data_IF_495183463297
#
_entry.id   IF_495183463297
#
_cell.length_a   1.000
_cell.length_b   1.000
_cell.length_c   1.000
_cell.angle_alpha   90.00
_cell.angle_beta   90.00
_cell.angle_gamma   90.00
#
_symmetry.space_group_name_H-M   'P 1'
#
loop_
_entity.id
_entity.type
_entity.pdbx_description
1 polymer ?
#
# COMPACT_ATOMS: atom_id res chain seq x y z
N UNK A 1 -26.02 -6.38 -7.07
CA UNK A 1 -25.77 -7.45 -6.78
C UNK A 1 -25.13 -7.99 -8.32
N UNK A 2 -23.90 -7.19 -8.35
CA UNK A 2 -22.74 -7.57 -9.32
C UNK A 2 -21.72 -8.28 -8.93
N UNK A 3 -21.74 -9.51 -9.15
CA UNK A 3 -20.85 -10.64 -9.04
C UNK A 3 -19.71 -10.45 -9.94
N UNK A 4 -18.41 -9.64 -9.85
CA UNK A 4 -17.54 -9.97 -10.48
C UNK A 4 -16.43 -11.46 -10.63
N UNK A 5 -16.86 -12.25 -11.55
CA UNK A 5 -16.19 -13.18 -12.05
C UNK A 5 -14.89 -13.24 -12.16
N UNK A 6 -13.67 -13.73 -11.33
CA UNK A 6 -12.78 -13.92 -10.85
C UNK A 6 -12.30 -15.24 -12.08
N UNK A 7 -12.00 -14.84 -13.40
CA UNK A 7 -11.33 -15.81 -13.91
C UNK A 7 -9.92 -16.29 -13.35
N UNK A 8 -9.84 -17.41 -12.66
CA UNK A 8 -9.13 -18.54 -12.52
C UNK A 8 -8.26 -18.89 -14.09
N UNK A 9 -6.90 -18.20 -14.20
CA UNK A 9 -6.27 -19.08 -14.97
C UNK A 9 -5.41 -20.14 -14.51
N UNK A 10 -5.82 -21.42 -14.57
CA UNK A 10 -5.61 -22.73 -14.41
C UNK A 10 -4.02 -22.90 -15.61
N UNK A 11 -3.00 -22.60 -14.57
CA UNK A 11 -1.59 -23.18 -15.31
C UNK A 11 -1.59 -24.70 -15.77
N UNK A 12 -1.80 -25.05 -16.97
CA UNK A 12 -1.57 -26.28 -17.34
C UNK A 12 -0.20 -26.39 -17.56
N UNK A 13 0.10 -27.33 -16.23
CA UNK A 13 1.83 -27.71 -15.98
C UNK A 13 1.84 -28.81 -17.59
N UNK A 14 2.75 -28.53 -18.68
CA UNK A 14 3.57 -29.44 -19.98
C UNK A 14 4.30 -29.73 -19.28
N UNK A 15 4.83 -31.08 -18.65
CA UNK A 15 6.14 -31.61 -18.68
C UNK A 15 6.65 -32.08 -19.49
N UNK A 16 8.13 -31.51 -19.78
CA UNK A 16 9.05 -31.44 -20.67
C UNK A 16 9.97 -32.40 -19.93
N UNK A 17 10.40 -34.06 -20.20
CA UNK A 17 11.52 -34.71 -19.86
C UNK A 17 12.61 -34.28 -20.58
N UNK A 18 13.67 -33.98 -20.35
CA UNK A 18 14.44 -34.11 -20.66
C UNK A 18 15.43 -34.86 -19.74
N UNK A 19 15.96 -35.59 -20.48
CA UNK A 19 16.92 -36.61 -19.95
C UNK A 19 18.46 -35.48 -20.35
N UNK A 20 19.54 -35.17 -19.25
CA UNK A 20 20.51 -35.30 -19.48
C UNK A 20 21.23 -34.96 -18.12
N UNK A 21 22.39 -35.81 -17.76
CA UNK A 21 23.93 -35.92 -17.31
C UNK A 21 23.68 -34.72 -15.83
N UNK A 22 24.02 -35.82 -15.05
CA UNK A 22 23.80 -35.18 -13.07
C UNK A 22 25.77 -34.43 -13.59
N UNK A 23 25.95 -32.87 -13.78
CA UNK A 23 26.80 -32.74 -13.48
C UNK A 23 26.56 -31.64 -12.26
N UNK A 24 27.12 -31.68 -10.88
CA UNK A 24 26.64 -31.24 -9.56
C UNK A 24 27.47 -29.94 -9.41
N UNK A 25 28.23 -29.29 -10.33
CA UNK A 25 28.79 -27.77 -10.67
C UNK A 25 28.59 -26.94 -11.53
N UNK A 26 27.61 -26.99 -12.35
CA UNK A 26 26.79 -25.87 -13.02
C UNK A 26 26.32 -24.65 -12.16
N UNK A 27 27.39 -23.85 -11.72
CA UNK A 27 27.01 -22.48 -11.22
C UNK A 27 26.94 -21.73 -12.16
N UNK A 28 26.00 -21.11 -12.63
CA UNK A 28 25.69 -20.30 -13.36
C UNK A 28 26.07 -19.30 -13.78
N UNK A 29 27.40 -19.11 -14.72
CA UNK A 29 28.19 -17.65 -14.23
C UNK A 29 27.48 -16.57 -15.03
N UNK A 30 27.10 -16.03 -14.32
CA UNK A 30 26.57 -14.48 -14.32
C UNK A 30 27.18 -13.39 -14.79
N UNK A 31 26.59 -12.93 -16.11
CA UNK A 31 27.62 -11.99 -17.29
C UNK A 31 27.46 -10.58 -16.19
N UNK A 32 29.02 -9.69 -16.61
CA UNK A 32 28.92 -8.92 -15.56
C UNK A 32 27.55 -7.72 -15.44
N UNK A 33 26.71 -7.64 -16.34
CA UNK A 33 25.02 -7.19 -16.18
C UNK A 33 24.35 -7.70 -15.40
N UNK A 34 24.30 -8.99 -15.51
CA UNK A 34 23.54 -9.65 -14.66
C UNK A 34 24.03 -9.38 -12.74
N UNK A 35 25.14 -10.04 -12.97
CA UNK A 35 26.03 -9.49 -11.64
C UNK A 35 25.79 -7.89 -11.14
N UNK A 36 25.66 -7.04 -12.07
CA UNK A 36 25.47 -6.10 -11.65
C UNK A 36 24.19 -5.75 -11.07
N UNK A 37 22.74 -6.23 -11.19
CA UNK A 37 21.49 -6.52 -11.30
C UNK A 37 21.13 -7.40 -10.26
N UNK A 38 21.61 -8.14 -9.71
CA UNK A 38 21.77 -8.99 -8.24
C UNK A 38 21.93 -8.01 -7.81
N UNK A 39 23.15 -7.11 -7.43
CA UNK A 39 23.31 -6.15 -6.96
C UNK A 39 22.35 -5.30 -6.69
N UNK A 40 22.08 -4.62 -7.36
CA UNK A 40 20.62 -3.37 -7.41
C UNK A 40 19.75 -4.72 -6.84
N UNK A 41 18.85 -6.02 -7.06
CA UNK A 41 18.03 -6.20 -6.32
C UNK A 41 18.42 -6.76 -4.65
N UNK A 42 19.67 -6.99 -4.29
CA UNK A 42 19.91 -6.99 -3.21
C UNK A 42 20.23 -5.53 -2.24
N UNK A 43 20.12 -4.57 -3.38
CA UNK A 43 20.22 -3.03 -2.37
C UNK A 43 18.74 -2.49 -2.31
N UNK A 44 17.60 -2.99 -3.79
CA UNK A 44 16.40 -2.50 -3.76
C UNK A 44 15.49 -3.39 -2.48
N UNK A 45 15.73 -4.51 -2.11
CA UNK A 45 15.49 -5.02 -0.46
C UNK A 45 16.18 -3.99 0.66
N UNK A 46 17.51 -4.18 0.43
CA UNK A 46 17.90 -3.60 1.83
C UNK A 46 17.67 -1.62 1.95
N UNK A 47 17.87 -1.01 1.43
CA UNK A 47 17.35 0.54 1.16
C UNK A 47 16.00 0.81 0.55
N UNK A 48 15.52 -0.06 0.10
CA UNK A 48 14.00 0.42 -0.26
C UNK A 48 12.90 -0.49 0.65
N UNK A 49 12.80 -1.29 0.44
CA UNK A 49 11.97 -2.07 0.92
C UNK A 49 11.89 -2.68 2.68
N UNK A 50 12.77 -2.77 3.01
CA UNK A 50 13.02 -3.36 4.73
C UNK A 50 13.25 -1.58 5.30
N UNK A 51 13.82 -0.76 5.25
CA UNK A 51 13.47 0.66 5.76
C UNK A 51 11.92 1.41 5.69
N UNK A 52 11.73 0.87 4.71
CA UNK A 52 10.20 1.55 4.28
C UNK A 52 8.81 0.66 5.08
N UNK A 53 9.20 -0.61 5.14
CA UNK A 53 8.33 -1.35 6.35
C UNK A 53 8.41 -1.27 7.88
N UNK A 54 9.73 -0.95 7.74
CA UNK A 54 10.11 -0.64 9.33
C UNK A 54 10.00 0.39 9.95
N UNK A 55 9.57 1.56 8.75
CA UNK A 55 9.43 3.02 9.54
C UNK A 55 7.51 2.80 9.49
N UNK A 56 7.00 2.04 8.38
CA UNK A 56 5.59 1.97 8.73
C UNK A 56 4.99 1.14 9.86
N UNK A 57 5.81 0.02 10.43
CA UNK A 57 5.66 -0.93 11.44
C UNK A 57 5.65 0.28 12.65
N UNK A 58 6.92 0.78 12.74
CA UNK A 58 6.78 1.76 13.67
C UNK A 58 5.95 2.85 13.92
N UNK A 59 5.32 3.47 12.60
CA UNK A 59 4.40 4.22 12.74
C UNK A 59 3.18 3.82 12.99
N UNK A 60 2.60 2.33 12.91
CA UNK A 60 1.71 1.84 13.21
C UNK A 60 1.27 1.66 14.80
N UNK A 61 2.29 1.59 15.33
CA UNK A 61 2.57 0.89 16.49
C UNK A 61 2.39 2.78 17.41
N UNK A 62 2.67 3.54 17.05
CA UNK A 62 2.36 5.20 17.02
C UNK A 62 0.75 5.39 16.64
N UNK A 63 0.45 5.15 15.74
CA UNK A 63 -0.75 5.15 15.37
C UNK A 63 -2.14 4.39 16.46
N UNK A 64 -1.78 3.26 16.59
CA UNK A 64 -2.97 2.57 17.05
C UNK A 64 -2.47 2.90 18.76
N UNK A 65 -1.54 3.35 19.21
CA UNK A 65 -1.40 4.02 20.90
C UNK A 65 -2.30 5.28 20.70
N UNK A 66 -2.13 6.02 19.78
CA UNK A 66 -2.74 7.55 19.88
C UNK A 66 -4.51 6.93 20.02
N UNK A 67 -4.62 6.29 19.22
CA UNK A 67 -6.52 5.62 19.05
C UNK A 67 -6.86 5.25 20.40
N UNK A 68 -6.17 4.24 20.90
CA UNK A 68 -6.41 3.59 22.47
C UNK A 68 -6.53 5.08 23.48
N UNK A 69 -5.20 5.53 23.40
CA UNK A 69 -5.02 7.12 24.41
C UNK A 69 -6.35 7.79 23.70
N UNK A 70 -7.09 8.27 22.73
CA UNK A 70 -8.39 9.19 22.49
C UNK A 70 -9.77 8.68 22.87
N UNK A 71 -9.60 6.95 22.15
CA UNK A 71 -10.73 6.36 23.15
C UNK A 71 -10.58 6.65 24.29
N UNK A 72 -10.08 5.83 25.23
CA UNK A 72 -9.65 6.04 26.66
C UNK A 72 -10.21 7.41 27.05
N UNK A 73 -9.39 8.35 26.59
CA UNK A 73 -10.11 10.32 27.05
C UNK A 73 -11.22 10.34 26.85
N UNK A 74 -11.90 9.89 25.96
CA UNK A 74 -13.41 9.88 25.31
C UNK A 74 -14.35 9.19 26.21
N UNK A 75 -13.88 8.07 26.46
CA UNK A 75 -14.57 7.40 27.76
C UNK A 75 -14.61 7.97 29.56
N UNK A 76 -13.66 8.22 29.58
CA UNK A 76 -13.13 9.10 30.71
C UNK A 76 -13.41 11.03 31.18
N UNK A 77 -13.92 10.88 29.54
CA UNK A 77 -14.68 12.27 29.57
C UNK A 77 -13.59 13.39 29.82
N UNK A 78 -12.27 13.02 29.35
CA UNK A 78 -10.63 14.24 29.88
C UNK A 78 -10.08 14.20 27.95
N UNK A 79 -11.22 14.10 26.95
CA UNK A 79 -10.39 14.03 25.85
C UNK A 79 -10.01 15.65 25.26
N UNK A 80 -9.00 15.73 24.91
CA UNK A 80 -9.00 17.28 24.40
C UNK A 80 -8.85 16.81 22.57
N UNK A 81 -9.04 18.20 22.00
CA UNK A 81 -8.46 18.83 20.64
C UNK A 81 -6.83 17.45 20.36
N UNK A 82 -6.15 18.10 21.34
CA UNK A 82 -5.14 17.42 20.73
C UNK A 82 -4.01 16.15 20.67
N UNK A 83 -5.62 15.60 21.37
CA UNK A 83 -5.16 14.35 21.28
C UNK A 83 -5.87 13.46 19.91
N UNK A 84 -7.31 14.22 19.51
CA UNK A 84 -7.73 13.87 18.35
C UNK A 84 -6.63 14.34 17.03
N UNK A 85 -6.10 15.94 16.87
CA UNK A 85 -5.02 16.03 15.77
C UNK A 85 -3.63 14.91 16.04
N UNK A 86 -3.24 14.85 17.33
CA UNK A 86 -2.10 13.32 17.38
C UNK A 86 -2.23 12.07 16.60
N UNK A 87 -3.95 11.58 16.70
CA UNK A 87 -4.41 10.71 15.74
C UNK A 87 -4.42 10.70 14.28
N UNK A 88 -4.65 11.97 14.24
CA UNK A 88 -4.81 12.57 12.81
C UNK A 88 -3.15 12.69 12.32
N UNK A 89 -2.43 13.27 12.95
CA UNK A 89 -0.90 13.18 12.65
C UNK A 89 -0.45 11.64 12.36
N UNK A 90 -0.43 10.79 13.49
CA UNK A 90 0.21 9.37 13.18
C UNK A 90 -0.72 8.30 12.18
N UNK A 91 -1.73 8.90 12.19
CA UNK A 91 -2.60 8.06 10.77
C UNK A 91 -1.98 8.83 9.30
N UNK A 92 -1.54 9.79 9.22
CA UNK A 92 -0.73 10.67 7.90
C UNK A 92 0.45 10.16 7.65
N UNK A 93 1.38 9.99 8.82
CA UNK A 93 2.55 9.50 9.28
C UNK A 93 2.28 8.02 8.44
N UNK A 94 2.09 7.16 8.98
CA UNK A 94 1.55 5.81 8.51
C UNK A 94 0.69 5.60 7.23
N UNK A 95 0.19 6.74 6.51
CA UNK A 95 -0.29 6.20 5.49
C UNK A 95 0.38 6.72 4.59
N UNK A 96 1.78 7.80 4.95
CA UNK A 96 2.40 8.17 3.78
C UNK A 96 3.76 6.97 3.74
N UNK A 97 3.66 5.91 4.48
CA UNK A 97 4.82 4.96 4.52
C UNK A 97 4.16 4.06 3.50
N UNK A 98 2.67 3.64 3.76
CA UNK A 98 1.97 3.07 2.72
C UNK A 98 1.88 3.04 1.77
N UNK A 99 1.35 4.29 1.17
CA UNK A 99 1.47 4.92 -0.18
C UNK A 99 2.94 4.81 -0.62
N UNK A 100 3.89 5.40 0.25
CA UNK A 100 5.37 4.96 -0.64
C UNK A 100 5.94 3.63 -0.64
N UNK A 101 5.11 2.46 -0.35
CA UNK A 101 5.11 0.91 -0.46
C UNK A 101 4.35 0.56 -1.59
N UNK A 102 3.44 1.52 -2.44
CA UNK A 102 3.10 0.91 -3.45
C UNK A 102 3.54 0.35 -4.19
N UNK A 103 4.54 1.07 -4.86
CA UNK A 103 5.58 0.52 -5.69
C UNK A 103 6.20 -1.19 -5.61
N UNK A 104 5.82 -1.47 -4.61
CA UNK A 104 6.28 -2.97 -4.48
C UNK A 104 5.05 -3.78 -3.57
N UNK A 105 4.00 -3.78 -3.93
CA UNK A 105 2.74 -4.60 -3.59
C UNK A 105 3.21 -6.28 -3.79
N UNK A 106 4.31 -6.51 -4.37
CA UNK A 106 4.59 -7.81 -4.30
C UNK A 106 5.13 -8.38 -3.12
N UNK A 107 5.00 -9.99 -3.05
CA UNK A 107 5.03 -10.75 -1.97
C UNK A 107 4.02 -10.80 -1.26
N UNK A 108 4.34 -10.63 0.00
CA UNK A 108 3.83 -10.65 1.34
C UNK A 108 2.17 -9.69 1.21
N UNK A 109 2.46 -8.57 0.47
CA UNK A 109 0.81 -7.98 0.35
C UNK A 109 0.40 -8.28 -0.84
N UNK A 110 0.44 -8.96 -1.77
CA UNK A 110 -0.41 -9.81 -2.65
C UNK A 110 -0.57 -10.99 -2.36
N UNK A 111 0.26 -11.94 -2.07
CA UNK A 111 0.18 -13.23 -2.01
C UNK A 111 -0.52 -13.56 -0.11
N UNK A 112 -0.82 -12.50 0.70
CA UNK A 112 -1.99 -12.54 1.67
C UNK A 112 -3.04 -11.88 1.49
N UNK A 113 -2.95 -11.57 0.52
CA UNK A 113 -3.87 -10.20 0.17
C UNK A 113 -4.52 -9.07 1.44
N UNK A 114 -2.47 -8.78 2.25
CA UNK A 114 -3.06 -7.67 3.18
C UNK A 114 -3.07 -6.19 2.73
N UNK A 115 -2.92 -5.78 1.07
CA UNK A 115 -3.02 -4.34 0.49
C UNK A 115 -4.26 -4.35 0.24
N UNK A 116 -5.69 -4.98 -0.32
CA UNK A 116 -6.85 -4.53 -0.43
C UNK A 116 -7.34 -4.50 1.40
N UNK A 117 -7.18 -5.59 2.21
CA UNK A 117 -7.67 -5.65 3.31
C UNK A 117 -7.05 -3.94 3.97
N UNK A 118 -6.43 -3.93 4.11
CA UNK A 118 -5.80 -2.39 4.92
C UNK A 118 -6.00 -1.03 4.19
N UNK A 119 -6.19 -1.41 2.57
CA UNK A 119 -6.37 0.15 2.08
C UNK A 119 -7.25 0.10 0.81
N UNK A 120 -8.77 -0.94 0.72
CA UNK A 120 -10.05 -0.58 0.31
C UNK A 120 -10.71 0.20 0.45
N UNK A 121 -11.00 0.86 -0.74
CA UNK A 121 -11.77 2.17 -1.05
C UNK A 121 -13.08 2.17 -2.10
N UNK A 122 -14.23 3.08 -2.13
CA UNK A 122 -14.83 3.54 -1.05
C UNK A 122 -14.84 2.68 0.45
N UNK A 123 -15.12 3.73 1.27
CA UNK A 123 -15.74 3.33 2.44
C UNK A 123 -17.14 2.81 2.52
N UNK A 124 -17.58 1.49 2.43
CA UNK A 124 -18.70 1.48 2.81
C UNK A 124 -19.48 2.08 3.54
N UNK A 125 -20.41 3.49 3.40
CA UNK A 125 -20.91 4.21 4.75
C UNK A 125 -21.97 3.37 5.28
N UNK A 126 -23.20 2.59 4.05
CA UNK A 126 -24.12 1.97 4.94
C UNK A 126 -23.31 1.14 5.47
N UNK A 127 -22.57 -0.12 5.03
CA UNK A 127 -22.27 -1.11 6.02
C UNK A 127 -21.99 -0.78 7.56
N UNK A 128 -21.34 0.33 7.26
CA UNK A 128 -20.58 1.01 8.95
C UNK A 128 -21.71 1.72 9.44
N UNK A 129 -22.32 2.02 8.68
CA UNK A 129 -23.68 2.41 10.10
C UNK A 129 -24.69 1.33 10.37
N UNK A 130 -25.00 0.33 9.42
CA UNK A 130 -25.06 -0.93 9.87
C UNK A 130 -24.78 -1.85 11.12
N UNK A 131 -23.55 -1.66 11.01
CA UNK A 131 -22.37 -2.06 12.06
C UNK A 131 -22.63 -1.47 13.61
N UNK A 132 -22.19 -0.29 13.24
CA UNK A 132 -22.15 0.51 14.26
C UNK A 132 -23.94 0.63 15.52
N UNK A 133 -25.02 0.76 14.80
CA UNK A 133 -26.20 0.58 14.77
C UNK A 133 -26.64 -0.21 15.64
N UNK A 134 -26.04 -1.60 14.81
CA UNK A 134 -26.67 -2.75 15.92
C UNK A 134 -26.32 -3.34 17.06
N UNK A 135 -26.52 -3.30 18.38
CA UNK A 135 -26.19 -3.30 19.26
C UNK A 135 -25.76 -5.73 19.30
N UNK A 136 -26.20 -5.83 18.28
CA UNK A 136 -25.63 -7.89 18.27
C UNK A 136 -24.15 -7.65 17.36
N UNK A 137 -24.01 -6.82 16.48
CA UNK A 137 -23.12 -6.80 15.99
C UNK A 137 -21.38 -6.17 16.54
N UNK A 138 -22.54 -4.72 16.99
CA UNK A 138 -21.42 -3.47 17.86
C UNK A 138 -20.81 -4.43 18.99
N UNK A 139 -21.17 -5.28 20.18
CA UNK A 139 -21.13 -5.77 21.13
C UNK A 139 -19.83 -7.03 20.87
N UNK A 140 -19.43 -7.28 19.87
CA UNK A 140 -18.52 -8.41 19.70
C UNK A 140 -17.39 -7.76 19.38
N UNK A 141 -17.01 -5.80 18.83
CA UNK A 141 -16.39 -5.27 18.35
C UNK A 141 -15.77 -4.32 19.54
N UNK A 142 -16.85 -4.04 20.63
CA UNK A 142 -16.42 -2.94 21.43
C UNK A 142 -16.69 -3.90 23.12
N UNK A 143 -15.86 -5.07 23.11
CA UNK A 143 -15.59 -5.35 24.26
C UNK A 143 -14.43 -4.72 24.97
N UNK A 144 -13.90 -5.28 26.64
CA UNK A 144 -13.26 -4.47 27.44
C UNK A 144 -11.47 -5.31 26.73
N UNK A 145 -12.13 -6.55 25.86
CA UNK A 145 -10.36 -6.89 25.61
C UNK A 145 -10.15 -6.26 23.66
N UNK A 146 -9.13 -5.63 24.08
CA UNK A 146 -8.83 -5.07 22.48
C UNK A 146 -8.25 -6.10 21.51
N UNK A 147 -7.86 -7.17 22.00
CA UNK A 147 -7.37 -8.18 21.32
C UNK A 147 -8.16 -8.85 20.97
N UNK A 148 -9.10 -9.36 21.44
CA UNK A 148 -10.42 -9.78 21.11
C UNK A 148 -11.07 -9.24 20.01
N UNK A 149 -11.29 -8.16 20.32
CA UNK A 149 -11.76 -6.92 18.67
C UNK A 149 -10.86 -6.35 17.94
N UNK A 150 -9.83 -7.34 17.61
CA UNK A 150 -8.69 -7.08 16.98
C UNK A 150 -8.21 -8.28 15.94
N UNK A 151 -8.94 -9.53 16.86
CA UNK A 151 -9.00 -10.52 16.27
C UNK A 151 -10.52 -10.53 15.38
N UNK A 152 -11.57 -10.00 16.23
CA UNK A 152 -12.66 -10.18 15.59
C UNK A 152 -12.94 -9.11 13.99
N UNK A 153 -12.10 -8.13 14.28
CA UNK A 153 -12.16 -6.95 13.00
C UNK A 153 -11.68 -8.14 11.56
N UNK A 154 -10.04 -8.59 12.48
CA UNK A 154 -9.69 -9.13 11.05
C UNK A 154 -10.35 -10.62 10.66
N UNK A 155 -11.34 -11.33 10.84
CA UNK A 155 -11.35 -12.92 10.56
C UNK A 155 -12.79 -12.16 10.45
N UNK A 156 -14.21 -11.13 10.50
CA UNK A 156 -15.00 -10.84 10.21
C UNK A 156 -15.69 -10.09 9.47
N UNK A 157 -14.91 -8.65 9.79
CA UNK A 157 -15.15 -7.45 8.88
C UNK A 157 -14.92 -7.73 7.34
N UNK A 158 -15.67 -7.18 6.72
CA UNK A 158 -15.05 -6.81 5.12
C UNK A 158 -14.54 -6.06 4.82
N UNK A 159 -13.61 -6.08 4.01
CA UNK A 159 -12.27 -5.07 3.41
C UNK A 159 -12.78 -3.72 3.12
N UNK A 160 -13.97 -3.39 2.90
CA UNK A 160 -14.27 -2.40 2.99
C UNK A 160 -14.78 -1.63 4.20
N UNK A 161 -14.40 -1.94 5.44
CA UNK A 161 -15.21 -1.43 6.65
C UNK A 161 -13.62 -1.97 7.35
N UNK A 162 -12.62 -1.95 6.81
CA UNK A 162 -11.02 -2.51 7.34
C UNK A 162 -10.04 -1.13 7.17
N UNK A 163 -8.85 -1.27 7.50
CA UNK A 163 -8.11 -0.09 6.76
C UNK A 163 -7.79 1.14 7.18
N UNK A 164 -7.46 1.82 6.16
CA UNK A 164 -7.06 3.15 6.74
C UNK A 164 -8.13 3.85 6.76
N UNK A 165 -9.01 3.48 5.55
CA UNK A 165 -10.19 4.25 4.90
C UNK A 165 -11.32 4.42 6.55
N UNK A 166 -11.60 3.39 6.63
CA UNK A 166 -12.35 3.13 8.18
C UNK A 166 -11.95 4.21 9.07
N UNK A 167 -10.81 4.58 9.36
CA UNK A 167 -10.48 4.65 10.75
C UNK A 167 -10.55 6.61 10.50
N UNK A 168 -10.03 6.93 8.89
CA UNK A 168 -10.39 8.31 8.19
C UNK A 168 -11.27 9.12 8.53
N UNK A 169 -12.53 7.99 7.90
CA UNK A 169 -14.27 8.62 8.60
C UNK A 169 -14.41 9.18 9.98
N UNK A 170 -13.56 7.74 10.85
CA UNK A 170 -13.83 8.22 12.69
C UNK A 170 -13.00 9.40 12.61
N UNK A 171 -12.18 9.63 12.45
CA UNK A 171 -11.10 10.84 13.18
C UNK A 171 -11.25 12.30 11.87
N UNK A 172 -11.24 12.04 11.01
CA UNK A 172 -11.55 13.48 10.02
C UNK A 172 -12.73 13.99 9.50
N UNK A 173 -13.27 14.93 9.40
CA UNK A 173 -14.61 15.54 8.62
C UNK A 173 -13.62 16.75 8.15
N UNK A 174 -14.18 16.98 6.43
CA UNK A 174 -13.65 17.71 5.34
C UNK A 174 -12.08 18.52 5.40
N UNK A 175 -11.56 17.80 5.36
CA UNK A 175 -9.80 17.68 5.42
C UNK A 175 -9.46 18.13 6.77
N UNK A 176 -9.98 17.98 8.18
CA UNK A 176 -9.61 18.44 9.09
C UNK A 176 -9.77 17.58 10.20
N UNK A 177 -9.02 16.99 11.06
CA UNK A 177 -9.59 16.65 12.66
C UNK A 177 -10.83 16.92 12.69
N UNK A 178 -11.42 15.94 13.18
CA UNK A 178 -12.93 16.03 13.72
C UNK A 178 -12.69 16.28 14.82
N UNK A 179 -13.72 17.45 15.11
CA UNK A 179 -13.99 18.48 16.53
C UNK A 179 -13.86 17.08 17.72
N UNK A 180 -12.97 17.57 18.65
CA UNK A 180 -13.36 17.15 20.25
C UNK A 180 -14.53 16.70 20.39
N UNK A 181 -15.48 18.00 20.60
CA UNK A 181 -16.61 18.49 20.59
C UNK A 181 -18.07 17.60 20.17
N UNK A 182 -17.56 17.11 19.13
CA UNK A 182 -18.42 15.56 18.28
C UNK A 182 -18.38 14.76 19.18
N UNK A 183 -16.85 14.30 19.39
CA UNK A 183 -16.84 12.79 20.31
C UNK A 183 -17.36 13.22 21.86
N UNK A 184 -17.55 14.56 22.33
CA UNK A 184 -18.07 14.88 23.73
C UNK A 184 -19.32 14.96 24.10
N UNK A 185 -19.57 15.21 22.42
CA UNK A 185 -21.94 15.09 22.72
C UNK A 185 -22.03 13.97 22.50
N UNK A 186 -21.32 12.89 22.35
CA UNK A 186 -22.21 11.30 22.33
C UNK A 186 -22.62 10.96 20.91
N UNK A 187 -22.76 11.45 19.99
CA UNK A 187 -23.38 11.21 19.08
C UNK A 187 -22.43 11.95 17.57
N UNK A 188 -22.26 11.39 16.86
CA UNK A 188 -21.85 11.60 15.52
C UNK A 188 -22.67 12.95 14.44
N UNK A 189 -22.08 13.88 14.11
CA UNK A 189 -22.99 14.53 13.13
C UNK A 189 -22.87 14.71 12.00
N UNK A 190 -22.20 13.36 11.27
CA UNK A 190 -22.17 13.44 10.27
C UNK A 190 -23.54 12.95 9.04
N UNK A 191 -23.99 13.60 8.52
CA UNK A 191 -25.11 13.52 7.55
C UNK A 191 -24.63 13.71 5.91
N UNK A 192 -24.24 13.01 5.41
CA UNK A 192 -23.89 13.11 3.65
C UNK A 192 -23.97 11.98 3.14
N UNK A 193 -25.46 11.20 2.59
CA UNK A 193 -25.59 10.12 2.03
C UNK A 193 -25.78 9.21 2.37
N UNK A 194 -25.50 9.19 3.99
CA UNK A 194 -25.65 8.40 5.23
C UNK A 194 -26.06 9.42 6.43
N UNK A 195 -27.08 8.99 7.10
CA UNK A 195 -27.28 9.74 8.41
C UNK A 195 -26.60 9.02 9.75
N UNK A 196 -25.47 9.71 10.47
CA UNK A 196 -24.56 9.08 11.31
C UNK A 196 -24.94 9.74 12.63
N UNK A 197 -25.99 10.97 12.60
CA UNK A 197 -26.84 11.29 13.96
C UNK A 197 -27.17 10.88 15.17
N UNK A 198 -27.42 9.02 14.89
CA UNK A 198 -27.81 8.16 15.82
C UNK A 198 -26.92 7.61 16.15
N UNK A 199 -25.46 7.20 15.62
CA UNK A 199 -24.04 6.56 16.07
C UNK A 199 -23.21 7.28 17.24
N UNK A 200 -23.29 6.40 18.50
CA UNK A 200 -22.51 7.10 19.65
C UNK A 200 -21.05 6.76 19.32
N UNK A 201 -20.66 8.17 19.31
CA UNK A 201 -19.07 8.21 18.99
C UNK A 201 -18.19 7.47 19.54
N UNK A 202 -18.41 7.20 20.87
CA UNK A 202 -17.12 6.42 21.83
C UNK A 202 -17.07 4.73 21.33
N UNK A 203 -18.45 4.41 20.64
CA UNK A 203 -18.64 2.93 19.69
C UNK A 203 -17.97 2.99 18.67
N UNK A 204 -18.16 3.79 17.94
CA UNK A 204 -16.99 4.62 16.24
C UNK A 204 -15.82 4.45 16.77
N UNK A 205 -15.26 5.02 17.87
CA UNK A 205 -13.89 5.02 18.52
C UNK A 205 -13.21 3.62 18.79
N UNK A 206 -14.43 3.09 19.34
CA UNK A 206 -13.95 1.35 19.54
C UNK A 206 -14.20 0.85 18.76
N UNK A 207 -14.21 1.04 18.06
CA UNK A 207 -14.79 0.06 16.71
C UNK A 207 -13.28 0.46 15.95
N UNK A 208 -13.05 1.74 15.72
CA UNK A 208 -11.93 2.18 15.17
C UNK A 208 -10.19 2.07 15.30
N UNK A 209 -10.29 1.58 16.99
CA UNK A 209 -9.71 0.85 17.82
C UNK A 209 -9.16 0.20 17.37
N UNK A 210 -10.27 -1.49 17.13
CA UNK A 210 -10.09 -2.65 16.97
C UNK A 210 -9.40 -2.29 15.54
N UNK A 211 -9.86 -1.64 14.29
CA UNK A 211 -9.63 -1.38 13.32
C UNK A 211 -7.98 -0.84 12.46
N UNK A 212 -7.65 -0.07 13.89
CA UNK A 212 -6.26 0.63 13.91
C UNK A 212 -5.25 -0.90 14.51
N UNK A 213 -5.83 -1.81 15.58
CA UNK A 213 -5.18 -2.43 15.69
C UNK A 213 -4.63 -3.92 14.48
N UNK A 214 -5.81 -3.90 13.77
CA UNK A 214 -5.81 -4.65 12.79
C UNK A 214 -4.92 -3.99 11.60
N UNK A 215 -4.90 -3.31 11.76
CA UNK A 215 -3.76 -2.20 10.68
C UNK A 215 -2.72 -2.62 10.98
N UNK A 216 -2.24 -2.37 12.28
CA UNK A 216 -1.19 -2.75 12.80
C UNK A 216 -0.37 -4.02 12.75
N UNK A 217 -1.12 -5.03 12.85
CA UNK A 217 -0.84 -6.41 12.81
C UNK A 217 -0.35 -6.66 11.33
N UNK A 218 -1.22 -5.98 10.34
CA UNK A 218 -1.27 -6.27 8.85
C UNK A 218 -0.29 -5.96 8.77
N UNK A 219 0.23 -4.55 8.57
CA UNK A 219 1.41 -3.98 8.73
C UNK A 219 3.05 -4.83 9.19
N UNK A 220 2.90 -5.30 10.30
CA UNK A 220 3.64 -6.05 11.18
C UNK A 220 4.01 -7.77 10.15
N UNK A 221 2.67 -7.73 9.63
CA UNK A 221 3.13 -8.90 8.53
C UNK A 221 4.00 -8.50 7.38
N UNK A 222 3.88 -7.41 6.59
CA UNK A 222 4.63 -6.77 5.94
C UNK A 222 6.19 -6.68 5.92
N UNK A 223 6.20 -6.72 7.48
CA UNK A 223 7.98 -5.53 7.75
C UNK A 223 8.43 -7.61 8.31
N UNK A 224 7.47 -8.86 8.67
CA UNK A 224 8.11 -9.39 9.07
C UNK A 224 8.66 -10.65 7.92
N UNK A 225 7.22 -10.51 6.75
CA UNK A 225 7.64 -11.89 6.03
C UNK A 225 8.87 -10.96 5.19
N UNK A 226 8.95 -9.99 5.15
CA UNK A 226 9.98 -9.20 4.11
C UNK A 226 11.30 -9.33 4.78
N UNK A 227 11.83 -8.99 6.05
CA UNK A 227 12.55 -8.69 6.52
C UNK A 227 12.89 -9.52 7.73
N UNK A 228 12.17 -10.52 8.09
CA UNK A 228 12.23 -10.75 9.37
C UNK A 228 11.82 -9.97 10.65
N UNK A 229 11.80 -8.78 10.35
CA UNK A 229 10.77 -7.95 11.48
C UNK A 229 11.77 -8.18 12.47
N UNK A 230 11.53 -6.89 13.86
CA UNK A 230 11.78 -7.35 15.35
C UNK A 230 10.97 -8.45 15.85
N UNK A 231 11.84 -8.93 16.94
CA UNK A 231 11.33 -10.09 17.87
C UNK A 231 9.74 -9.96 18.29
N UNK A 232 9.92 -8.67 18.46
CA UNK A 232 8.74 -8.32 19.33
C UNK A 232 7.57 -7.98 18.24
N UNK A 233 7.89 -7.97 16.99
CA UNK A 233 6.57 -8.38 16.09
C UNK A 233 6.05 -9.32 15.97
N UNK A 234 7.26 -10.21 15.53
CA UNK A 234 7.05 -11.70 15.22
C UNK A 234 6.57 -12.60 16.34
N UNK A 235 6.81 -12.02 17.50
CA UNK A 235 5.93 -12.34 18.52
C UNK A 235 4.63 -12.33 18.37
N UNK A 236 4.57 -10.88 17.86
CA UNK A 236 2.70 -10.40 18.49
C UNK A 236 1.64 -11.39 17.06
N UNK A 237 2.62 -11.28 16.21
CA UNK A 237 2.22 -12.18 14.91
C UNK A 237 1.95 -13.26 14.82
N UNK A 238 2.92 -14.00 15.64
CA UNK A 238 2.61 -15.52 16.35
C UNK A 238 1.33 -15.74 17.14
N UNK A 239 1.47 -14.46 18.18
CA UNK A 239 0.01 -14.29 19.16
C UNK A 239 -1.13 -14.48 18.34
N UNK A 240 -1.04 -13.80 17.32
CA UNK A 240 -2.09 -13.71 16.44
C UNK A 240 -2.64 -14.44 15.02
N UNK A 241 -1.79 -15.41 15.52
CA UNK A 241 -1.80 -16.96 14.52
C UNK A 241 -1.22 -15.92 12.94
N UNK A 242 -0.75 -15.06 12.95
CA UNK A 242 -0.64 -14.77 11.51
C UNK A 242 0.59 -14.66 10.65
N UNK A 243 0.97 -14.32 9.64
CA UNK A 243 2.10 -15.09 8.86
C UNK A 243 3.48 -14.52 9.22
N UNK A 244 4.70 -14.72 8.98
CA UNK A 244 5.74 -14.37 9.32
C UNK A 244 6.75 -14.97 8.31
N UNK A 245 6.14 -15.76 7.13
CA UNK A 245 7.77 -16.52 6.08
C UNK A 245 6.71 -16.46 5.06
N UNK A 246 7.29 -16.66 3.79
CA UNK A 246 6.77 -17.03 2.67
C UNK A 246 5.93 -18.10 2.68
N UNK A 247 4.89 -18.16 1.69
CA UNK A 247 3.90 -19.48 1.87
C UNK A 247 5.13 -20.62 1.41
N UNK A 248 4.38 -21.90 2.97
CA UNK A 248 4.99 -23.24 2.59
C UNK A 248 6.36 -22.60 2.39
N UNK A 249 7.30 -22.03 3.34
CA UNK A 249 8.68 -21.82 3.52
C UNK A 249 8.96 -20.94 5.18
N UNK A 250 10.02 -21.01 5.20
CA UNK A 250 10.69 -20.48 6.37
C UNK A 250 12.00 -19.04 5.79
N UNK A 251 12.07 -18.75 4.87
CA UNK A 251 12.90 -17.96 4.39
C UNK A 251 12.07 -16.75 4.12
N UNK A 252 12.58 -15.23 3.73
CA UNK A 252 11.70 -14.06 3.56
C UNK A 252 11.20 -13.76 2.19
N UNK A 253 10.88 -13.03 1.99
CA UNK A 253 10.45 -12.27 0.72
C UNK A 253 11.64 -11.81 0.39
N UNK A 254 12.51 -11.12 1.10
CA UNK A 254 13.94 -10.30 0.43
C UNK A 254 14.67 -11.00 0.82
N UNK A 255 15.10 -12.21 1.71
CA UNK A 255 15.46 -13.46 0.46
C UNK A 255 15.59 -14.14 -0.27
N UNK A 256 14.59 -14.29 -0.75
CA UNK A 256 14.35 -14.70 -2.06
C UNK A 256 14.19 -14.06 -3.38
N UNK A 257 14.06 -12.71 -2.82
CA UNK A 257 14.67 -11.52 -4.14
C UNK A 257 15.83 -11.76 -4.18
N UNK A 258 16.77 -11.51 -3.12
CA UNK A 258 18.17 -11.73 -2.83
C UNK A 258 18.69 -12.71 -4.05
N UNK A 259 17.85 -14.02 -3.82
CA UNK A 259 18.58 -15.17 -4.82
C UNK A 259 17.95 -15.19 -6.12
N UNK A 260 17.54 -14.54 -6.63
CA UNK A 260 16.87 -14.36 -7.96
C UNK A 260 17.87 -15.01 -8.70
N UNK A 261 17.59 -16.18 -9.78
CA UNK A 261 18.32 -17.09 -10.51
C UNK A 261 18.78 -18.03 -9.90
N UNK A 262 18.63 -18.22 -8.64
CA UNK A 262 19.39 -19.27 -8.02
C UNK A 262 18.33 -20.46 -7.11
N UNK A 263 19.01 -21.91 -6.81
CA UNK A 263 18.61 -22.50 -6.68
C UNK A 263 17.51 -22.32 -5.22
N UNK A 264 16.24 -22.19 -5.18
CA UNK A 264 15.45 -22.21 -3.65
C UNK A 264 14.82 -20.93 -3.96
N UNK A 265 15.05 -19.74 -4.72
CA UNK A 265 14.10 -18.97 -5.15
C UNK A 265 12.76 -18.95 -5.88
N UNK A 266 11.94 -18.27 -5.34
CA UNK A 266 10.75 -18.37 -6.48
C UNK A 266 11.17 -17.59 -7.91
N UNK A 267 11.91 -16.48 -7.96
CA UNK A 267 12.36 -15.75 -9.53
C UNK A 267 13.68 -17.08 -10.21
N UNK A 268 12.74 -17.30 -11.64
CA UNK A 268 13.50 -18.00 -11.74
C UNK A 268 14.72 -17.45 -12.99
N UNK A 269 15.16 -16.38 -12.45
CA UNK A 269 16.42 -15.58 -13.12
C UNK A 269 16.07 -13.89 -12.80
N UNK A 270 17.34 -13.72 -12.49
CA UNK A 270 17.41 -12.05 -12.61
C UNK A 270 16.51 -11.14 -13.09
N UNK A 271 16.21 -11.19 -13.93
CA UNK A 271 15.04 -10.89 -15.21
C UNK A 271 13.90 -10.79 -15.06
N UNK A 272 13.59 -12.32 -14.28
CA UNK A 272 12.30 -11.89 -14.02
C UNK A 272 11.70 -11.14 -12.63
N UNK A 273 12.85 -11.55 -11.80
CA UNK A 273 12.34 -10.47 -10.81
C UNK A 273 12.28 -8.67 -10.91
N UNK A 274 13.65 -8.49 -11.95
CA UNK A 274 13.53 -7.32 -12.52
C UNK A 274 11.98 -6.94 -13.01
N UNK A 275 11.48 -7.84 -14.16
CA UNK A 275 10.23 -7.29 -14.63
C UNK A 275 8.91 -7.33 -13.27
N UNK A 276 9.09 -7.86 -12.78
CA UNK A 276 7.99 -8.17 -11.37
C UNK A 276 8.22 -6.38 -10.82
N UNK A 277 9.08 -6.28 -11.01
CA UNK A 277 9.88 -4.46 -10.10
C UNK A 277 9.33 -3.76 -10.74
N UNK A 278 10.13 -3.54 -11.80
CA UNK A 278 9.62 -2.66 -12.76
C UNK A 278 8.11 -2.71 -13.45
N UNK A 279 7.68 -3.55 -13.91
CA UNK A 279 6.58 -3.63 -14.89
C UNK A 279 5.52 -4.59 -14.75
N UNK A 280 5.38 -5.29 -13.30
CA UNK A 280 4.69 -6.35 -12.69
C UNK A 280 2.98 -5.22 -12.38
N UNK A 281 2.36 -6.38 -12.18
CA UNK A 281 1.20 -5.56 -11.54
C UNK A 281 1.13 -4.71 -10.16
N UNK A 282 1.66 -5.78 -9.31
CA UNK A 282 2.19 -5.41 -7.88
C UNK A 282 3.40 -4.62 -8.16
N UNK A 283 4.43 -3.89 -8.94
CA UNK A 283 5.63 -3.17 -9.13
C UNK A 283 5.19 -1.62 -9.45
N UNK A 284 6.23 -0.92 -10.10
CA UNK A 284 6.17 0.62 -10.03
C UNK A 284 5.16 0.69 -10.76
N UNK A 285 4.74 -0.13 -12.49
CA UNK A 285 4.04 -0.02 -13.54
C UNK A 285 2.12 -0.52 -12.61
N UNK A 286 2.32 -0.63 -11.92
CA UNK A 286 0.95 -1.16 -11.78
C UNK A 286 0.50 0.13 -11.10
N UNK A 287 1.09 0.41 -10.07
CA UNK A 287 0.52 1.33 -9.19
C UNK A 287 0.82 3.04 -9.78
N UNK A 288 1.85 2.91 -10.82
CA UNK A 288 1.81 4.27 -11.92
C UNK A 288 0.50 4.38 -12.73
N UNK A 289 0.55 3.34 -12.97
CA UNK A 289 -1.76 3.09 -14.03
C UNK A 289 -2.53 3.38 -12.94
N UNK A 290 -2.67 2.58 -11.64
CA UNK A 290 -3.12 2.87 -10.68
C UNK A 290 -3.68 4.32 -10.63
N UNK A 291 -2.59 5.05 -10.24
CA UNK A 291 -2.78 6.69 -10.10
C UNK A 291 -3.32 7.28 -11.03
N UNK A 292 -2.82 6.94 -12.56
CA UNK A 292 -3.61 7.36 -13.73
C UNK A 292 -4.82 7.25 -13.98
N UNK A 293 -4.65 5.82 -14.42
CA UNK A 293 -6.35 5.76 -14.91
C UNK A 293 -7.38 5.14 -13.75
N UNK A 294 -6.78 4.98 -12.51
CA UNK A 294 -8.02 4.22 -11.54
C UNK A 294 -8.41 6.02 -10.89
N UNK A 295 -6.88 6.59 -9.35
CA UNK A 295 -7.29 6.93 -8.19
C UNK A 295 -7.49 8.58 -8.77
N UNK A 296 -7.06 8.85 -10.02
CA UNK A 296 -7.45 10.04 -10.86
C UNK A 296 -8.27 9.95 -12.27
N UNK A 297 -8.77 8.75 -12.90
CA UNK A 297 -9.02 9.20 -13.82
C UNK A 297 -10.38 8.53 -13.89
N UNK A 298 -10.95 7.42 -12.99
CA UNK A 298 -12.18 7.18 -12.28
C UNK A 298 -13.04 8.75 -12.33
N UNK A 299 -12.40 9.36 -11.18
CA UNK A 299 -13.35 10.55 -10.58
C UNK A 299 -13.33 11.44 -11.97
N UNK A 300 -12.29 11.75 -12.62
CA UNK A 300 -11.94 12.57 -13.22
C UNK A 300 -13.39 11.98 -14.70
N UNK A 301 -13.28 11.17 -15.03
CA UNK A 301 -14.12 10.81 -16.27
C UNK A 301 -13.42 9.81 -16.98
N UNK A 302 -12.23 9.65 -17.21
CA UNK A 302 -11.63 8.46 -18.06
C UNK A 302 -11.70 7.06 -17.79
N UNK A 303 -12.73 6.73 -16.79
CA UNK A 303 -12.75 5.05 -17.13
C UNK A 303 -12.36 4.08 -18.02
N UNK A 304 -11.70 3.83 -17.41
CA UNK A 304 -10.95 2.21 -18.30
C UNK A 304 -11.67 1.07 -18.33
N UNK A 305 -12.29 0.94 -19.65
CA UNK A 305 -13.25 -0.25 -20.31
C UNK A 305 -14.28 -0.24 -20.61
N UNK A 306 -15.03 1.16 -19.78
CA UNK A 306 -16.59 1.63 -19.74
C UNK A 306 -17.05 2.05 -20.87
N UNK A 307 -17.91 1.97 -21.97
CA UNK A 307 -18.53 3.06 -23.43
C UNK A 307 -19.12 4.35 -22.49
N UNK A 308 -18.78 4.31 -21.21
CA UNK A 308 -20.10 5.25 -20.55
C UNK A 308 -18.85 6.00 -19.67
N UNK A 309 -18.19 6.95 -19.78
CA UNK A 309 -16.64 7.36 -19.66
C UNK A 309 -17.57 8.25 -18.83
N UNK A 310 -18.56 8.07 -17.50
CA UNK A 310 -18.78 8.77 -16.43
C UNK A 310 -17.44 8.89 -15.50
N UNK A 311 -17.76 10.55 -14.96
CA UNK A 311 -17.20 10.62 -14.00
C UNK A 311 -17.55 10.04 -12.58
N UNK A 312 -17.07 8.91 -11.73
CA UNK A 312 -17.26 8.18 -10.62
C UNK A 312 -16.68 9.33 -9.26
N UNK A 313 -17.31 10.62 -8.58
CA UNK A 313 -16.81 11.12 -7.68
C UNK A 313 -16.83 10.24 -6.36
N UNK A 314 -17.55 9.43 -6.62
CA UNK A 314 -17.61 8.56 -4.88
C UNK A 314 -16.35 7.40 -5.10
N UNK A 315 -15.78 7.36 -6.14
CA UNK A 315 -14.07 6.75 -6.29
C UNK A 315 -12.95 7.30 -5.77
N UNK A 316 -13.24 8.61 -4.92
CA UNK A 316 -12.38 9.69 -4.78
C UNK A 316 -11.55 8.96 -3.27
N UNK A 317 -10.65 8.67 -3.14
CA UNK A 317 -9.52 8.17 -2.22
C UNK A 317 -9.64 9.19 -1.38
N UNK A 318 -9.04 8.91 0.34
CA UNK A 318 -8.77 9.67 1.14
C UNK A 318 -9.61 11.03 1.30
N UNK A 319 -10.93 10.72 1.36
CA UNK A 319 -12.00 11.84 0.81
C UNK A 319 -12.40 12.51 1.95
N UNK A 320 -12.02 12.38 3.19
CA UNK A 320 -12.46 12.85 5.10
C UNK A 320 -11.03 13.46 5.26
N UNK A 321 -10.44 12.51 4.83
CA UNK A 321 -9.00 13.74 5.38
C UNK A 321 -8.91 14.76 4.14
N UNK A 322 -8.80 14.91 2.70
CA UNK A 322 -8.64 15.55 2.18
C UNK A 322 -6.95 14.96 1.26
N UNK A 323 -6.16 13.85 1.97
CA UNK A 323 -4.90 13.32 1.25
C UNK A 323 -4.77 13.05 0.28
N UNK A 324 -6.19 12.38 -0.80
CA UNK A 324 -5.62 12.07 -1.75
C UNK A 324 -4.09 12.45 -2.77
N UNK A 325 -4.18 13.94 -2.93
CA UNK A 325 -2.82 14.45 -3.47
C UNK A 325 -1.75 14.16 -2.92
N UNK A 326 -1.40 14.09 -1.88
CA UNK A 326 -0.52 13.67 -0.81
C UNK A 326 -0.23 11.80 -1.48
N UNK A 327 -1.25 11.26 -0.99
CA UNK A 327 -1.37 9.58 -1.60
C UNK A 327 -0.78 9.46 -2.79
N UNK A 328 -0.92 10.43 -3.95
CA UNK A 328 -1.00 10.09 -5.50
C UNK A 328 0.36 10.19 -5.49
N UNK A 329 1.46 11.35 -4.59
CA UNK A 329 2.46 11.99 -5.10
C UNK A 329 3.38 10.50 -4.29
N UNK A 330 2.94 10.63 -2.44
CA UNK A 330 4.08 9.18 -2.21
C UNK A 330 3.69 8.09 -2.92
N UNK A 331 2.52 7.36 -3.59
CA UNK A 331 2.78 6.80 -4.66
C UNK A 331 3.82 6.89 -5.93
N UNK A 332 4.24 7.93 -6.67
CA UNK A 332 4.99 8.14 -7.42
C UNK A 332 6.24 8.12 -6.90
N UNK A 333 6.66 8.85 -5.45
CA UNK A 333 7.71 8.68 -4.32
C UNK A 333 8.35 7.17 -4.05
N UNK A 334 7.35 6.47 -4.57
CA UNK A 334 7.78 4.73 -4.02
C UNK A 334 8.14 4.53 -5.38
N UNK A 335 8.02 4.58 -6.28
CA UNK A 335 8.64 4.57 -7.77
C UNK A 335 10.11 5.01 -7.77
N UNK A 336 9.67 6.62 -7.08
CA UNK A 336 11.30 7.30 -7.25
C UNK A 336 12.50 6.79 -6.57
N UNK A 337 12.03 6.09 -5.88
CA UNK A 337 12.42 4.98 -3.90
C UNK A 337 13.28 3.78 -4.98
N UNK A 338 12.19 2.93 -5.68
CA UNK A 338 12.70 2.07 -6.30
C UNK A 338 13.74 2.26 -7.30
N UNK A 339 13.44 3.15 -8.15
CA UNK A 339 14.35 3.66 -9.08
C UNK A 339 15.86 4.45 -8.71
N UNK A 340 15.60 4.92 -7.79
CA UNK A 340 16.85 5.43 -7.17
C UNK A 340 17.45 5.25 -5.93
N UNK A 341 17.33 3.81 -5.39
CA UNK A 341 17.88 2.32 -4.82
C UNK A 341 17.63 2.99 -3.08
N UNK A 342 16.58 3.76 -3.07
CA UNK A 342 16.50 3.80 -1.35
C UNK A 342 15.32 4.80 -0.90
N UNK A 343 14.85 4.18 0.50
CA UNK A 343 13.84 5.23 1.37
C UNK A 343 14.17 6.26 1.67
N UNK A 344 14.88 6.60 2.18
CA UNK A 344 15.90 7.80 2.43
C UNK A 344 16.78 8.51 1.27
N UNK A 345 16.47 9.09 0.94
CA UNK A 345 17.07 10.22 -0.32
C UNK A 345 18.80 10.65 0.01
N UNK A 346 18.77 10.39 1.78
CA UNK A 346 19.97 10.95 1.92
C UNK A 346 20.81 9.75 2.04
N UNK A 347 19.96 8.45 2.44
CA UNK A 347 20.89 7.36 2.55
C UNK A 347 21.07 6.62 1.28
N UNK A 348 20.62 6.79 -0.08
CA UNK A 348 20.79 6.07 -1.41
C UNK A 348 22.43 5.32 -1.09
N UNK A 349 22.09 4.18 -1.97
CA UNK A 349 23.48 3.38 -1.72
C UNK A 349 24.15 3.30 -3.26
N UNK A 350 23.47 3.77 -4.28
CA UNK A 350 24.45 4.13 -5.18
C UNK A 350 24.41 2.92 -6.30
N UNK A 351 24.03 1.94 -5.21
CA UNK A 351 23.56 0.63 -6.40
C UNK A 351 21.99 0.78 -6.88
N UNK A 352 21.48 0.86 -7.26
CA UNK A 352 19.79 1.04 -8.26
C UNK A 352 19.62 0.43 -9.59
N UNK A 353 18.51 1.06 -9.83
CA UNK A 353 18.01 0.70 -11.33
C UNK A 353 18.94 2.30 -12.29
N UNK A 354 18.79 3.74 -11.78
CA UNK A 354 19.12 4.38 -11.80
C UNK A 354 20.65 4.32 -12.20
N UNK A 355 21.31 3.59 -11.44
CA UNK A 355 23.04 3.49 -11.53
C UNK A 355 23.04 2.71 -12.46
N UNK A 356 22.36 1.72 -12.58
CA UNK A 356 22.38 0.37 -13.85
C UNK A 356 22.07 1.01 -15.26
N UNK A 357 20.78 2.07 -15.26
CA UNK A 357 20.97 2.67 -16.77
C UNK A 357 22.26 3.48 -16.91
N UNK A 358 22.43 4.31 -15.74
CA UNK A 358 23.51 5.52 -16.25
C UNK A 358 24.71 4.56 -16.54
N UNK A 359 25.19 3.18 -16.36
CA UNK A 359 26.18 2.48 -17.23
C UNK A 359 26.12 2.11 -18.37
N UNK A 360 24.82 1.06 -18.26
CA UNK A 360 24.53 0.51 -19.65
C UNK A 360 23.36 1.25 -20.70
N UNK A 361 23.10 2.24 -20.26
CA UNK A 361 21.97 3.06 -20.92
C UNK A 361 21.58 4.25 -20.88
N UNK A 362 22.27 5.62 -20.27
CA UNK A 362 21.82 6.67 -20.24
C UNK A 362 21.07 7.25 -20.56
N UNK A 363 20.66 6.99 -21.78
CA UNK A 363 19.20 7.90 -22.73
C UNK A 363 18.08 7.97 -21.63
N UNK A 364 17.77 6.07 -21.63
CA UNK A 364 16.77 5.79 -21.34
C UNK A 364 16.82 6.03 -19.76
N UNK A 365 17.86 6.04 -19.01
CA UNK A 365 17.99 6.59 -18.04
C UNK A 365 17.33 7.67 -17.07
N UNK A 366 17.81 8.10 -18.01
CA UNK A 366 17.43 9.97 -18.10
C UNK A 366 15.80 9.95 -18.70
N UNK A 367 15.36 9.12 -19.61
CA UNK A 367 14.33 9.55 -19.70
C UNK A 367 13.11 8.70 -18.67
N UNK A 368 13.44 7.58 -17.56
CA UNK A 368 13.13 7.64 -17.18
C UNK A 368 12.59 8.34 -15.87
N UNK A 369 14.03 8.73 -15.09
CA UNK A 369 14.16 9.81 -14.11
C UNK A 369 13.43 11.05 -14.56
N UNK A 370 13.28 11.55 -15.69
CA UNK A 370 12.41 12.91 -16.41
C UNK A 370 10.69 12.59 -16.30
N UNK A 371 10.44 11.54 -16.41
CA UNK A 371 9.34 11.05 -16.57
C UNK A 371 8.34 10.97 -14.84
N UNK A 372 9.61 10.05 -13.63
CA UNK A 372 9.27 10.05 -12.52
C UNK A 372 9.16 11.82 -12.38
N UNK A 373 10.18 12.85 -12.44
CA UNK A 373 10.21 14.14 -11.90
C UNK A 373 8.90 14.79 -12.63
N UNK A 374 8.55 15.02 -13.67
CA UNK A 374 7.07 15.33 -14.59
C UNK A 374 5.94 14.80 -14.22
N UNK A 375 5.60 13.72 -13.81
CA UNK A 375 4.53 13.02 -12.67
C UNK A 375 4.39 13.89 -11.36
N UNK A 376 5.47 13.68 -10.59
CA UNK A 376 5.44 14.35 -9.30
C UNK A 376 5.44 15.83 -9.08
N UNK A 377 5.92 16.82 -10.18
CA UNK A 377 5.66 17.78 -11.09
C UNK A 377 4.21 18.00 -10.67
N UNK A 378 3.78 17.36 -11.78
CA UNK A 378 1.81 17.82 -12.48
C UNK A 378 1.54 17.80 -10.95
N UNK A 379 0.88 16.03 -10.29
CA UNK A 379 0.43 16.13 -9.03
C UNK A 379 0.77 17.35 -8.19
N UNK A 380 1.56 17.70 -7.59
CA UNK A 380 1.83 18.74 -6.76
C UNK A 380 1.36 20.24 -7.62
N UNK A 381 0.91 20.38 -8.54
CA UNK A 381 0.41 21.17 -9.89
C UNK A 381 -1.10 20.91 -9.40
N UNK A 382 -1.63 20.20 -9.27
CA UNK A 382 -2.91 20.05 -9.05
C UNK A 382 -3.52 20.95 -7.67
N UNK A 383 -5.04 21.29 -7.94
CA UNK A 383 -5.69 22.11 -6.59
C UNK A 383 -6.01 21.26 -5.83
N UNK A 384 -5.60 21.81 -4.77
CA UNK A 384 -6.52 20.79 -3.01
C UNK A 384 -8.01 21.96 -2.89
N UNK A 385 -8.78 20.86 -1.89
CA UNK A 385 -8.73 19.79 -1.94
C UNK A 385 -9.08 18.93 -3.50
N UNK A 386 -8.38 17.87 -3.50
CA UNK A 386 -8.96 16.83 -4.97
C UNK A 386 -10.04 16.87 -5.00
N UNK A 387 -11.30 16.04 -3.75
CA UNK A 387 -12.61 16.36 -3.75
C UNK A 387 -13.63 17.55 -4.46
N UNK A 388 -12.74 18.26 -4.73
CA UNK A 388 -13.49 19.74 -5.11
C UNK A 388 -13.17 19.98 -6.47
N UNK A 389 -11.68 19.24 -6.75
CA UNK A 389 -11.03 19.67 -8.22
C UNK A 389 -10.46 18.56 -8.96
N UNK A 390 -11.52 17.71 -8.49
CA UNK A 390 -10.68 15.82 -9.34
C UNK A 390 -11.11 16.33 -11.07
N UNK A 391 -12.25 17.32 -11.71
CA UNK A 391 -11.75 17.52 -13.19
C UNK A 391 -11.45 18.81 -13.74
N UNK A 392 -10.35 19.32 -12.92
CA UNK A 392 -9.52 20.30 -12.97
C UNK A 392 -7.99 19.67 -14.41
N UNK A 393 -7.92 20.72 -15.13
CA UNK A 393 -7.17 20.70 -16.27
C UNK A 393 -5.63 20.29 -15.61
N UNK A 394 -5.45 20.76 -14.89
CA UNK A 394 -3.75 19.91 -14.03
C UNK A 394 -4.45 18.56 -13.52
N UNK A 395 -5.19 18.17 -13.21
CA UNK A 395 -5.39 16.64 -13.07
C UNK A 395 -5.23 15.96 -14.14
N UNK A 396 -5.81 15.96 -15.55
CA UNK A 396 -5.67 15.59 -16.39
C UNK A 396 -4.41 15.75 -16.91
N UNK A 397 -3.71 16.52 -16.89
CA UNK A 397 -1.84 16.83 -16.82
C UNK A 397 -1.38 15.50 -16.43
N UNK A 398 -1.55 15.69 -15.10
CA UNK A 398 -0.71 14.65 -14.42
C UNK A 398 -1.51 13.44 -14.77
N UNK A 399 -2.54 13.02 -15.28
CA UNK A 399 -2.91 11.57 -15.58
C UNK A 399 -1.97 11.17 -16.75
N UNK A 400 -1.98 12.10 -17.89
CA UNK A 400 -1.04 11.89 -18.72
C UNK A 400 0.49 11.91 -18.63
N UNK A 401 1.15 12.58 -17.55
CA UNK A 401 2.44 12.54 -17.00
C UNK A 401 2.59 10.77 -16.16
N UNK A 402 1.31 10.28 -15.77
CA UNK A 402 1.69 9.11 -15.33
C UNK A 402 1.37 7.95 -16.65
N UNK A 403 0.86 7.74 -17.39
CA UNK A 403 0.90 7.32 -18.65
C UNK A 403 2.44 7.50 -19.61
N UNK A 404 3.06 8.68 -19.28
CA UNK A 404 4.40 8.94 -20.14
C UNK A 404 5.19 8.07 -18.76
N UNK A 405 5.01 8.27 -17.44
CA UNK A 405 5.93 7.28 -16.63
C UNK A 405 6.12 5.70 -17.32
N UNK A 406 4.93 5.03 -16.72
CA UNK A 406 4.57 4.16 -17.59
C UNK A 406 5.03 3.45 -18.68
N UNK A 407 5.20 4.07 -19.52
CA UNK A 407 5.66 3.59 -21.10
C UNK A 407 7.09 3.99 -20.86
N UNK A 408 7.97 5.16 -19.82
CA UNK A 408 8.88 4.66 -19.69
C UNK A 408 9.74 3.60 -19.21
N UNK A 409 8.86 3.15 -17.66
CA UNK A 409 9.55 1.91 -17.20
C UNK A 409 9.06 0.48 -17.70
N UNK A 410 8.43 0.50 -18.68
CA UNK A 410 8.25 -0.02 -19.59
C UNK A 410 9.06 -0.35 -20.55
N UNK A 411 9.77 0.43 -21.12
CA UNK A 411 11.15 0.45 -21.87
C UNK A 411 11.87 0.44 -21.19
N UNK A 412 11.93 0.89 -19.73
CA UNK A 412 13.43 0.04 -19.00
C UNK A 412 13.33 -1.61 -18.84
N UNK A 413 12.21 -2.03 -18.70
CA UNK A 413 12.14 -3.39 -18.44
C UNK A 413 12.67 -3.96 -19.70
N UNK A 414 11.99 -3.84 -20.80
CA UNK A 414 12.34 -4.30 -22.23
C UNK A 414 13.69 -4.60 -22.94
N UNK A 415 14.39 -2.67 -22.40
CA UNK A 415 15.37 -2.93 -22.69
C UNK A 415 16.39 -3.94 -22.08
N UNK A 416 16.55 -4.59 -20.65
CA UNK A 416 16.57 -5.60 -19.63
C UNK A 416 16.75 -6.74 -20.32
N UNK A 417 15.10 -6.92 -20.75
CA UNK A 417 14.57 -8.35 -21.05
C UNK A 417 14.91 -8.63 -22.98
N UNK A 418 15.51 -7.61 -23.14
CA UNK A 418 16.10 -7.96 -24.71
C UNK A 418 17.72 -8.21 -24.77
N UNK A 419 18.06 -8.17 -24.06
CA UNK A 419 19.62 -8.72 -23.95
C UNK A 419 19.65 -10.18 -23.77
N UNK A 420 20.64 -10.43 -25.12
CA UNK A 420 20.91 -11.75 -25.04
C UNK A 420 22.10 -12.54 -24.13
N UNK A 421 21.95 -13.31 -23.94
CA UNK A 421 23.34 -14.06 -23.05
C UNK A 421 24.19 -14.14 -23.80
#
# INVERSE_FOLDING_TARGET
>A
MYAMLFAAASATVLGFNSCSSDDPDHVQTLTEEEGYLQKVLGSYVDNTINPTYASMAKNAETFYEQMKTLRDAVENGTATQAMVDKACESWKATRANYEMSEGFLLGAASDYNIDPHIDTWPLDLTALHNLLSSPNLLKNITTTDDEANIEYAHNNLNQNLLGFHAVEFVIFRNGAPRKVSSFNSGNDNFNDGVDFTDINALDELKYSVAVAGDLKYSIFELEVCWAGGTEAHKKALEAQERKTSMPSSTITYGENMKKAGQVGSLYTSIKSAVSAILSGDHGCVGIVDEVGQTKMGKPYGLGTNDENKESDPNYIESPFSHNSLTDFWDNIQSVNNVWNGGFDANKRSGMSFASYFKKYNPELGTKVQNAINNAQAKLKACPAPFVANYKNAQVLAAINACDELTKALGEADEYIQQKKK
#
